data_IF_288425683899
#
_entry.id   IF_288425683899
#
_cell.length_a   1.000
_cell.length_b   1.000
_cell.length_c   1.000
_cell.angle_alpha   90.00
_cell.angle_beta   90.00
_cell.angle_gamma   90.00
#
_symmetry.space_group_name_H-M   'P 1'
#
loop_
_entity.id
_entity.type
_entity.pdbx_description
1 polymer ?
#
# COMPACT_ATOMS: atom_id res chain seq x y z
N UNK A 1 -24.58 -34.32 4.33
CA UNK A 1 -23.91 -32.58 3.81
C UNK A 1 -23.10 -31.93 4.81
N UNK A 2 -24.05 -32.67 6.14
CA UNK A 2 -23.15 -31.60 7.39
C UNK A 2 -21.46 -32.04 7.85
N UNK A 3 -21.11 -33.16 7.56
CA UNK A 3 -19.57 -33.46 7.52
C UNK A 3 -18.81 -32.91 6.83
N UNK A 4 -19.38 -32.47 5.59
CA UNK A 4 -18.69 -31.71 4.43
C UNK A 4 -18.46 -30.22 5.18
N UNK A 5 -18.82 -29.44 5.75
CA UNK A 5 -19.13 -28.14 6.44
C UNK A 5 -18.30 -28.46 7.75
N UNK A 6 -18.37 -29.07 8.80
CA UNK A 6 -16.98 -29.40 9.44
C UNK A 6 -15.91 -29.62 9.25
N UNK A 7 -15.12 -30.40 7.92
CA UNK A 7 -14.18 -31.13 7.66
C UNK A 7 -13.84 -29.57 6.73
N UNK A 8 -14.52 -28.61 6.17
CA UNK A 8 -13.86 -27.24 5.61
C UNK A 8 -13.73 -26.39 6.69
N UNK A 9 -14.33 -26.18 8.41
CA UNK A 9 -14.20 -25.30 8.98
C UNK A 9 -12.71 -25.82 9.50
N UNK A 10 -12.07 -27.09 9.54
CA UNK A 10 -11.21 -27.25 10.26
C UNK A 10 -10.30 -27.08 9.13
N UNK A 11 -10.47 -26.96 7.81
CA UNK A 11 -9.17 -26.94 6.93
C UNK A 11 -8.92 -25.43 7.03
N UNK A 12 -9.82 -24.61 7.07
CA UNK A 12 -9.86 -23.68 7.24
C UNK A 12 -9.03 -22.63 8.11
N UNK A 13 -9.31 -23.48 10.09
CA UNK A 13 -8.38 -23.18 11.12
C UNK A 13 -7.20 -23.69 10.79
N UNK A 14 -7.01 -24.74 10.60
CA UNK A 14 -5.21 -25.50 10.03
C UNK A 14 -4.72 -24.64 9.16
N UNK A 15 -5.12 -24.04 8.16
CA UNK A 15 -4.32 -23.22 7.54
C UNK A 15 -3.85 -21.67 8.24
N UNK A 16 -4.78 -21.10 8.76
CA UNK A 16 -5.19 -19.36 9.28
C UNK A 16 -4.22 -19.92 10.52
N UNK A 17 -4.32 -20.98 11.56
CA UNK A 17 -3.12 -21.34 12.31
C UNK A 17 -1.63 -21.11 12.13
N UNK A 18 -1.49 -22.09 10.60
CA UNK A 18 -0.60 -22.27 10.20
C UNK A 18 0.14 -20.59 9.51
N UNK A 19 -1.06 -19.93 8.95
CA UNK A 19 -0.25 -19.04 8.61
C UNK A 19 0.30 -18.03 9.64
N UNK A 20 -0.77 -17.68 10.87
CA UNK A 20 -0.23 -17.18 12.00
C UNK A 20 1.28 -17.96 12.51
N UNK A 21 1.54 -18.77 12.62
CA UNK A 21 2.71 -19.44 13.28
C UNK A 21 4.03 -18.45 13.49
N UNK A 22 4.53 -18.08 12.13
CA UNK A 22 5.57 -17.11 12.22
C UNK A 22 5.20 -16.08 12.59
N UNK A 23 4.02 -15.56 12.74
CA UNK A 23 3.48 -13.90 12.90
C UNK A 23 4.13 -13.70 14.70
N UNK A 24 3.12 -14.98 15.40
CA UNK A 24 3.44 -15.66 16.96
C UNK A 24 4.91 -15.91 16.90
N UNK A 25 5.45 -16.69 16.63
CA UNK A 25 7.01 -17.07 16.83
C UNK A 25 7.84 -15.82 17.07
N UNK A 26 7.52 -14.44 16.09
CA UNK A 26 8.57 -13.26 15.84
C UNK A 26 8.11 -12.76 17.38
N UNK A 27 6.51 -12.79 17.41
CA UNK A 27 6.20 -12.08 18.93
C UNK A 27 6.74 -12.27 20.02
N UNK A 28 6.90 -13.69 20.17
CA UNK A 28 7.41 -14.67 21.53
C UNK A 28 9.28 -14.37 20.99
N UNK A 29 9.28 -14.26 20.60
CA UNK A 29 11.10 -14.15 19.78
C UNK A 29 11.31 -12.54 20.43
N UNK A 30 10.53 -11.72 20.06
CA UNK A 30 10.95 -10.04 20.38
C UNK A 30 10.88 -10.04 22.03
N UNK A 31 10.49 -10.73 23.05
CA UNK A 31 10.01 -10.48 24.50
C UNK A 31 10.96 -11.37 25.15
N UNK A 32 11.56 -11.68 24.90
CA UNK A 32 13.04 -12.94 25.36
C UNK A 32 14.15 -12.40 24.79
N UNK A 33 15.01 -12.12 26.03
CA UNK A 33 16.32 -11.79 26.04
C UNK A 33 16.89 -12.98 25.26
N UNK A 34 18.00 -12.84 24.41
CA UNK A 34 18.88 -13.49 23.32
C UNK A 34 18.20 -14.95 23.61
N UNK A 35 17.59 -15.68 22.63
CA UNK A 35 17.11 -16.47 22.22
C UNK A 35 18.45 -17.29 21.42
N UNK A 36 19.72 -18.08 22.27
CA UNK A 36 20.70 -18.97 21.72
C UNK A 36 20.24 -20.45 22.44
N UNK A 37 19.75 -20.50 22.90
CA UNK A 37 19.51 -22.28 23.51
C UNK A 37 17.69 -22.11 23.25
N UNK A 38 17.53 -23.55 23.06
CA UNK A 38 16.23 -24.37 23.19
C UNK A 38 15.53 -23.96 24.22
N UNK A 39 14.97 -23.39 25.31
CA UNK A 39 14.62 -22.21 26.21
C UNK A 39 15.01 -21.05 26.19
N UNK A 40 13.66 -19.90 25.83
CA UNK A 40 14.33 -18.49 26.56
C UNK A 40 14.68 -18.08 27.81
N UNK A 41 15.47 -17.17 27.77
CA UNK A 41 16.31 -17.40 29.25
C UNK A 41 15.42 -16.18 30.07
N UNK A 42 14.71 -15.08 29.94
CA UNK A 42 14.46 -14.00 30.37
C UNK A 42 13.59 -13.26 29.44
N UNK A 43 11.88 -13.22 30.36
CA UNK A 43 11.20 -12.25 29.74
C UNK A 43 11.60 -10.30 29.96
N UNK A 44 11.96 -9.59 29.11
CA UNK A 44 12.28 -8.50 29.13
C UNK A 44 11.93 -7.69 27.59
N UNK A 45 11.37 -6.38 28.27
CA UNK A 45 10.71 -5.60 27.12
C UNK A 45 11.90 -4.27 26.77
N UNK A 46 12.77 -4.40 27.06
CA UNK A 46 13.99 -3.72 27.18
C UNK A 46 14.27 -2.88 25.19
N UNK A 47 13.94 -4.26 24.90
CA UNK A 47 14.17 -4.07 22.61
C UNK A 47 13.01 -2.91 22.53
N UNK A 48 11.79 -2.95 23.04
CA UNK A 48 10.67 -2.26 22.80
C UNK A 48 11.43 -0.68 23.55
N UNK A 49 11.51 -0.39 24.91
CA UNK A 49 11.65 0.38 25.39
C UNK A 49 12.78 1.37 24.60
N UNK A 50 13.61 1.09 24.00
CA UNK A 50 14.74 1.37 23.11
C UNK A 50 14.31 1.79 21.64
N UNK A 51 13.45 1.12 21.09
CA UNK A 51 12.94 0.87 19.91
C UNK A 51 12.15 2.36 19.75
N UNK A 52 11.48 3.01 20.84
CA UNK A 52 10.19 3.98 21.31
C UNK A 52 11.26 5.13 21.61
N UNK A 53 12.30 4.48 21.85
CA UNK A 53 13.24 5.66 22.58
C UNK A 53 14.37 6.57 21.26
N UNK A 54 14.35 5.88 20.62
CA UNK A 54 15.05 6.10 19.15
C UNK A 54 14.72 6.85 18.18
N UNK A 55 15.22 8.26 18.23
CA UNK A 55 14.57 9.51 17.61
C UNK A 55 14.82 9.02 15.95
N UNK A 56 15.78 7.78 15.21
CA UNK A 56 16.41 7.70 14.09
C UNK A 56 14.50 6.73 13.55
N UNK A 57 14.58 5.91 14.51
CA UNK A 57 12.97 5.00 14.41
C UNK A 57 11.82 6.18 13.81
N UNK A 58 11.52 7.02 14.78
CA UNK A 58 10.52 7.64 14.10
C UNK A 58 11.05 8.40 12.97
N UNK A 59 11.86 8.78 12.93
CA UNK A 59 12.03 10.18 11.44
C UNK A 59 11.87 8.65 10.70
N UNK A 60 12.39 7.64 10.58
CA UNK A 60 12.30 6.58 9.19
C UNK A 60 10.76 6.09 8.95
N UNK A 61 10.28 6.14 10.24
CA UNK A 61 8.74 5.91 9.79
C UNK A 61 7.84 7.04 9.15
N UNK A 62 8.12 8.27 9.52
CA UNK A 62 7.70 9.34 9.45
C UNK A 62 8.35 9.64 8.04
N UNK A 63 9.41 9.41 7.54
CA UNK A 63 9.83 9.45 5.97
C UNK A 63 9.45 8.33 5.41
N UNK A 64 9.04 7.16 5.63
CA UNK A 64 8.21 6.03 4.91
C UNK A 64 6.89 6.68 4.37
N UNK A 65 5.78 7.10 5.76
CA UNK A 65 4.62 7.46 5.42
C UNK A 65 4.64 8.78 4.15
N UNK A 66 5.46 9.45 4.14
CA UNK A 66 5.60 10.65 3.30
C UNK A 66 5.72 10.11 1.84
N UNK A 67 7.15 9.09 1.65
CA UNK A 67 6.99 8.57 0.32
C UNK A 67 6.33 7.81 0.10
N UNK A 68 5.90 7.05 0.90
CA UNK A 68 4.64 6.41 0.19
C UNK A 68 3.26 7.21 -0.04
N UNK A 69 2.62 8.33 0.85
CA UNK A 69 1.60 9.24 0.42
C UNK A 69 1.59 9.96 -1.25
N UNK A 70 2.96 10.74 -1.08
CA UNK A 70 3.02 11.78 -2.22
C UNK A 70 2.76 10.17 -3.85
N UNK A 71 3.38 9.07 -4.06
CA UNK A 71 2.92 8.78 -5.07
C UNK A 71 1.80 7.85 -5.52
N UNK A 72 1.19 7.42 -4.23
CA UNK A 72 -0.01 6.79 -4.45
C UNK A 72 -1.33 8.32 -4.69
N UNK A 73 -1.08 9.28 -4.34
CA UNK A 73 -2.19 10.68 -4.07
C UNK A 73 -1.96 10.95 -5.93
N UNK A 74 -0.95 11.04 -6.52
CA UNK A 74 -0.11 11.21 -7.87
C UNK A 74 -1.00 10.46 -8.88
N UNK A 75 -0.41 8.57 -8.40
CA UNK A 75 -0.56 7.76 -9.20
C UNK A 75 -2.29 7.99 -9.23
N UNK A 76 -3.08 8.07 -7.86
CA UNK A 76 -4.69 7.94 -8.43
C UNK A 76 -5.14 9.00 -9.05
N UNK A 77 -4.65 10.52 -8.86
CA UNK A 77 -5.03 11.38 -9.50
C UNK A 77 -4.57 11.37 -11.01
N UNK A 78 -3.60 10.60 -11.32
CA UNK A 78 -3.27 9.97 -12.88
C UNK A 78 -4.23 9.18 -13.18
N UNK A 79 -4.59 8.22 -12.68
CA UNK A 79 -5.19 7.19 -13.31
C UNK A 79 -6.96 7.31 -13.40
N UNK A 80 -7.11 8.41 -12.38
CA UNK A 80 -8.99 8.95 -12.53
C UNK A 80 -8.75 9.85 -13.51
N UNK A 81 -7.97 10.48 -13.97
CA UNK A 81 -7.83 11.81 -15.25
C UNK A 81 -7.95 10.67 -16.47
N UNK A 82 -7.33 9.78 -16.22
CA UNK A 82 -7.18 8.46 -17.80
C UNK A 82 -7.90 8.24 -17.85
N UNK A 83 -8.86 7.37 -16.77
CA UNK A 83 -10.27 6.89 -16.57
C UNK A 83 -11.87 8.05 -16.77
N UNK A 84 -11.47 9.64 -16.91
CA UNK A 84 -12.33 10.03 -17.44
C UNK A 84 -12.31 9.91 -18.91
N UNK A 85 -10.77 10.49 -19.57
CA UNK A 85 -10.83 10.30 -20.75
C UNK A 85 -11.55 9.04 -21.75
N UNK A 86 -11.08 7.71 -20.87
CA UNK A 86 -11.26 6.58 -21.34
C UNK A 86 -12.97 6.18 -21.42
N UNK A 87 -13.38 6.27 -20.52
CA UNK A 87 -14.91 6.19 -20.37
C UNK A 87 -16.08 7.47 -21.24
N UNK A 88 -15.60 8.50 -21.44
CA UNK A 88 -16.44 9.82 -21.96
C UNK A 88 -15.93 9.87 -23.79
N UNK A 89 -14.82 9.84 -23.76
CA UNK A 89 -14.60 10.43 -25.10
C UNK A 89 -13.95 9.12 -25.73
N UNK A 90 -13.56 7.80 -25.50
CA UNK A 90 -12.29 7.13 -26.19
C UNK A 90 -12.39 5.64 -25.37
N UNK A 91 -13.82 5.57 -25.42
CA UNK A 91 -14.13 3.67 -24.93
C UNK A 91 -13.29 2.84 -25.61
N UNK A 92 -12.78 2.85 -26.25
CA UNK A 92 -11.77 1.80 -27.62
C UNK A 92 -10.58 1.91 -27.04
N UNK A 93 -10.16 2.75 -26.09
CA UNK A 93 -8.62 3.43 -25.72
C UNK A 93 -8.68 2.54 -24.12
N UNK A 94 -9.89 1.89 -23.70
CA UNK A 94 -9.80 1.14 -22.44
C UNK A 94 -8.55 -0.18 -22.34
N UNK A 95 -8.77 -0.25 -23.51
CA UNK A 95 -7.68 -1.65 -23.81
C UNK A 95 -6.31 -1.75 -23.74
N UNK A 96 -6.10 -0.23 -24.54
CA UNK A 96 -4.92 0.22 -24.88
C UNK A 96 -3.93 0.52 -23.18
N UNK A 97 -4.95 1.31 -22.54
CA UNK A 97 -4.38 1.47 -21.10
C UNK A 97 -4.48 0.90 -19.92
N UNK A 98 -5.50 -0.51 -20.03
CA UNK A 98 -5.46 -1.35 -19.40
C UNK A 98 -4.06 -2.40 -19.91
N UNK A 99 -3.74 -2.56 -20.61
CA UNK A 99 -2.58 -3.25 -21.18
C UNK A 99 -1.13 -2.24 -20.62
N UNK A 100 -1.59 -0.95 -20.57
CA UNK A 100 -0.30 -0.27 -20.27
C UNK A 100 0.17 -0.09 -18.72
N UNK A 101 -0.88 0.22 -17.98
CA UNK A 101 -1.22 0.09 -16.16
C UNK A 101 -0.76 -1.43 -16.14
N UNK A 102 -1.13 -2.61 -16.72
CA UNK A 102 -0.57 -4.17 -16.23
C UNK A 102 1.00 -4.53 -16.98
N UNK A 103 1.63 -3.82 -17.38
CA UNK A 103 2.79 -4.26 -17.65
C UNK A 103 3.69 -4.12 -16.87
N UNK A 104 3.95 -3.23 -15.60
CA UNK A 104 4.76 -3.07 -14.67
C UNK A 104 4.89 -4.64 -13.75
N UNK A 105 3.48 -5.19 -13.91
CA UNK A 105 3.63 -6.81 -13.18
C UNK A 105 4.57 -7.41 -13.53
N UNK A 106 5.02 -7.32 -15.12
CA UNK A 106 5.50 -8.32 -15.31
C UNK A 106 7.71 -7.58 -14.86
N UNK A 107 7.51 -6.49 -14.70
CA UNK A 107 8.71 -5.90 -13.91
C UNK A 107 9.18 -5.60 -12.86
N UNK A 108 8.74 -6.35 -12.07
CA UNK A 108 8.80 -6.42 -10.25
C UNK A 108 10.00 -6.97 -9.77
N UNK A 109 10.05 -6.54 -8.34
CA UNK A 109 11.30 -6.62 -7.71
C UNK A 109 12.55 -6.07 -7.99
N UNK A 110 13.61 -6.82 -8.06
CA UNK A 110 14.56 -6.07 -8.38
C UNK A 110 15.22 -5.52 -9.26
N UNK A 111 14.61 -6.17 -10.57
CA UNK A 111 14.77 -5.39 -11.95
C UNK A 111 14.42 -4.00 -12.43
N UNK A 112 13.31 -3.84 -11.63
CA UNK A 112 12.49 -2.12 -12.15
C UNK A 112 13.67 -1.57 -11.56
N UNK A 113 13.95 -1.53 -10.24
CA UNK A 113 14.98 -0.11 -9.59
C UNK A 113 16.00 -0.21 -10.23
N UNK A 114 16.72 -1.36 -10.66
CA UNK A 114 18.06 -1.69 -11.06
C UNK A 114 18.20 -0.54 -12.79
N UNK A 115 16.87 -1.31 -13.61
CA UNK A 115 16.99 -0.50 -14.79
C UNK A 115 16.67 0.92 -14.52
N UNK A 116 15.74 1.58 -13.50
CA UNK A 116 15.50 2.65 -13.64
C UNK A 116 16.21 3.66 -13.22
N UNK A 117 17.48 3.08 -12.07
CA UNK A 117 19.17 3.33 -11.55
C UNK A 117 19.93 3.76 -13.04
N UNK A 118 20.05 2.55 -13.41
CA UNK A 118 20.58 3.02 -15.06
C UNK A 118 20.27 3.87 -16.34
N UNK A 119 19.69 3.88 -16.31
CA UNK A 119 18.60 4.83 -17.32
C UNK A 119 19.25 6.30 -16.85
N UNK A 120 18.82 6.71 -15.49
CA UNK A 120 18.85 7.83 -14.87
C UNK A 120 20.04 8.60 -14.65
N UNK A 121 21.11 7.71 -14.42
CA UNK A 121 22.60 8.14 -13.85
C UNK A 121 23.12 8.96 -14.95
N UNK A 122 23.00 9.10 -16.05
CA UNK A 122 23.21 10.03 -17.22
C UNK A 122 22.21 11.04 -17.51
N UNK A 123 21.80 11.40 -16.65
CA UNK A 123 20.57 12.54 -16.67
C UNK A 123 20.57 13.67 -15.70
N UNK A 124 20.72 14.72 -16.55
CA UNK A 124 21.05 15.74 -15.91
C UNK A 124 19.94 16.27 -14.97
N UNK A 125 20.19 16.80 -13.48
CA UNK A 125 19.28 17.22 -12.65
C UNK A 125 18.14 18.38 -13.34
N UNK A 126 16.88 18.22 -13.05
CA UNK A 126 16.14 17.71 -11.58
C UNK A 126 16.10 15.96 -11.47
N UNK A 127 16.17 15.48 -12.62
CA UNK A 127 15.61 13.75 -13.13
C UNK A 127 16.30 12.90 -12.23
N UNK A 128 18.11 13.08 -12.22
CA UNK A 128 18.66 12.55 -11.48
C UNK A 128 18.69 12.68 -9.82
N UNK A 129 17.55 13.47 -9.11
CA UNK A 129 17.19 13.09 -7.95
C UNK A 129 16.91 12.09 -7.20
N UNK A 130 17.18 11.29 -6.48
CA UNK A 130 17.05 10.19 -5.56
C UNK A 130 15.50 10.01 -5.08
N UNK A 131 15.00 11.14 -4.39
CA UNK A 131 13.32 11.33 -3.88
C UNK A 131 12.74 11.24 -5.41
N UNK A 132 13.23 11.95 -6.15
CA UNK A 132 12.82 12.00 -7.77
C UNK A 132 12.31 10.59 -8.28
N UNK A 133 13.37 10.04 -8.09
CA UNK A 133 13.32 8.07 -8.89
C UNK A 133 12.45 7.57 -8.37
N UNK A 134 12.30 7.68 -6.53
CA UNK A 134 11.95 7.26 -5.65
C UNK A 134 10.60 7.33 -5.96
N UNK A 135 10.07 8.29 -5.84
CA UNK A 135 8.13 8.61 -6.15
C UNK A 135 8.13 7.78 -8.06
N UNK A 136 8.85 8.45 -9.01
CA UNK A 136 8.56 7.52 -10.47
C UNK A 136 8.33 5.98 -9.95
N UNK A 137 9.21 5.68 -9.11
CA UNK A 137 9.32 4.12 -9.34
C UNK A 137 8.03 3.79 -8.42
N UNK A 138 7.94 4.12 -7.66
CA UNK A 138 6.55 3.65 -6.52
C UNK A 138 5.49 4.27 -7.72
N UNK A 139 5.24 5.19 -8.42
CA UNK A 139 4.07 5.11 -9.51
C UNK A 139 4.46 4.02 -9.89
N UNK A 140 5.33 3.65 -11.07
CA UNK A 140 4.79 2.53 -11.50
C UNK A 140 4.49 1.37 -11.44
N UNK A 141 5.71 0.69 -9.65
CA UNK A 141 4.71 -0.23 -9.00
C UNK A 141 3.63 -0.43 -8.84
N UNK A 142 2.99 0.80 -7.99
CA UNK A 142 1.23 0.96 -7.17
C UNK A 142 0.48 1.09 -8.91
N UNK A 143 0.52 1.08 -9.42
CA UNK A 143 0.14 1.81 -10.92
C UNK A 143 -1.10 0.97 -10.96
N UNK A 144 -0.80 -0.68 -11.53
CA UNK A 144 -1.64 -1.86 -11.56
C UNK A 144 -2.94 -1.70 -10.40
N UNK A 145 -2.35 -1.50 -9.39
CA UNK A 145 -3.50 -1.91 -8.24
C UNK A 145 -4.15 -1.05 -8.03
N UNK A 146 -3.92 0.23 -8.38
CA UNK A 146 -4.40 1.43 -8.02
C UNK A 146 -5.47 1.39 -9.45
N UNK A 147 -5.11 1.36 -10.52
CA UNK A 147 -5.78 1.19 -11.99
C UNK A 147 -7.02 0.04 -12.42
N UNK A 148 -6.74 -1.26 -11.64
CA UNK A 148 -7.66 -2.25 -11.36
C UNK A 148 -8.96 -1.72 -10.51
N UNK A 149 -8.13 -1.73 -9.33
CA UNK A 149 -9.24 -0.66 -8.26
C UNK A 149 -10.48 -0.11 -9.08
N UNK A 150 -10.02 0.79 -9.39
CA UNK A 150 -11.07 2.22 -9.69
C UNK A 150 -11.46 2.03 -11.33
N UNK A 151 -11.11 0.74 -11.95
CA UNK A 151 -11.40 -0.09 -12.68
C UNK A 151 -12.64 -0.64 -12.79
N UNK A 152 -12.54 -1.63 -11.56
CA UNK A 152 -13.14 -2.68 -11.02
C UNK A 152 -14.48 -1.70 -10.58
N UNK A 153 -14.47 -0.67 -9.72
CA UNK A 153 -14.76 -0.03 -8.78
C UNK A 153 -16.36 0.49 -10.40
N UNK A 154 -15.63 1.41 -11.22
CA UNK A 154 -16.31 1.97 -12.56
C UNK A 154 -17.54 0.95 -12.91
N UNK A 155 -17.16 -0.37 -13.38
CA UNK A 155 -17.96 -1.15 -14.11
C UNK A 155 -18.80 -1.66 -12.48
N UNK A 156 -18.56 -1.90 -11.57
CA UNK A 156 -19.66 -2.30 -10.23
C UNK A 156 -21.04 -1.51 -10.27
N UNK A 157 -20.42 -0.30 -10.32
CA UNK A 157 -21.60 0.86 -10.21
C UNK A 157 -22.53 1.10 -11.58
N UNK A 158 -21.64 0.68 -12.56
CA UNK A 158 -21.97 0.74 -14.07
C UNK A 158 -21.90 2.43 -14.51
N UNK A 159 -20.78 2.87 -14.31
CA UNK A 159 -20.59 4.03 -14.17
C UNK A 159 -21.33 5.03 -15.80
N UNK A 160 -21.27 4.01 -16.63
CA UNK A 160 -22.36 5.04 -18.08
C UNK A 160 -23.13 5.10 -17.82
N UNK A 161 -23.72 4.42 -17.14
CA UNK A 161 -25.56 4.56 -16.74
C UNK A 161 -25.62 5.74 -16.18
N UNK A 162 -24.94 6.20 -15.09
CA UNK A 162 -24.69 7.33 -14.34
C UNK A 162 -24.33 8.09 -14.68
N UNK A 163 -23.71 8.22 -15.43
CA UNK A 163 -22.88 9.35 -16.61
C UNK A 163 -23.97 9.73 -17.48
N UNK A 164 -24.84 9.08 -18.07
CA UNK A 164 -26.20 9.39 -18.63
C UNK A 164 -27.25 9.96 -18.01
N UNK A 165 -27.42 9.05 -17.27
CA UNK A 165 -28.56 9.82 -16.00
C UNK A 165 -28.14 11.46 -15.48
N UNK A 166 -26.86 11.58 -15.26
CA UNK A 166 -26.54 12.87 -14.55
C UNK A 166 -26.51 13.49 -16.07
N UNK A 167 -26.86 13.45 -17.29
CA UNK A 167 -26.52 14.15 -18.24
C UNK A 167 -27.87 14.44 -18.78
N UNK A 168 -28.88 13.44 -18.82
CA UNK A 168 -30.26 13.90 -18.96
C UNK A 168 -31.26 14.71 -17.84
N UNK A 169 -30.31 15.07 -16.94
CA UNK A 169 -30.38 16.13 -16.07
C UNK A 169 -29.49 17.28 -15.93
N UNK A 170 -29.08 17.72 -17.72
CA UNK A 170 -28.70 18.66 -17.50
C UNK A 170 -27.41 19.12 -17.42
N UNK A 171 -26.73 17.91 -16.43
CA UNK A 171 -25.18 18.19 -15.80
C UNK A 171 -24.19 17.94 -17.44
N UNK A 172 -23.04 18.34 -17.05
CA UNK A 172 -21.73 18.43 -17.85
C UNK A 172 -21.02 16.77 -17.37
N UNK A 173 -20.61 16.84 -18.69
CA UNK A 173 -19.92 15.20 -18.97
C UNK A 173 -18.78 15.43 -17.30
N UNK A 174 -17.92 16.42 -17.19
CA UNK A 174 -17.29 16.43 -16.57
C UNK A 174 -17.52 16.75 -14.76
N UNK A 175 -18.84 17.30 -14.98
CA UNK A 175 -19.82 17.33 -13.67
C UNK A 175 -20.09 16.20 -13.06
N UNK A 176 -20.96 15.43 -14.22
CA UNK A 176 -21.35 14.06 -13.53
C UNK A 176 -20.14 12.95 -13.57
N UNK A 177 -18.85 13.40 -14.53
CA UNK A 177 -17.61 12.24 -13.82
C UNK A 177 -17.43 12.16 -12.18
N UNK A 178 -17.09 13.52 -12.23
CA UNK A 178 -16.61 13.74 -10.93
C UNK A 178 -17.21 14.28 -9.14
N UNK A 179 -18.60 14.50 -9.85
CA UNK A 179 -19.61 14.26 -8.71
C UNK A 179 -20.28 13.86 -8.38
N UNK A 180 -20.56 12.82 -9.03
CA UNK A 180 -21.42 11.69 -8.97
C UNK A 180 -20.56 9.91 -9.55
N UNK A 181 -19.77 9.95 -10.25
CA UNK A 181 -19.00 8.95 -10.63
C UNK A 181 -18.12 8.42 -8.89
N UNK A 182 -17.11 9.43 -9.14
CA UNK A 182 -15.98 9.45 -8.25
C UNK A 182 -16.38 9.49 -6.50
N UNK A 183 -17.06 10.16 -6.21
CA UNK A 183 -17.47 9.60 -5.01
C UNK A 183 -18.31 8.29 -4.58
N UNK A 184 -19.22 7.66 -5.56
CA UNK A 184 -19.63 6.36 -5.80
C UNK A 184 -18.80 5.11 -5.46
N UNK A 185 -17.24 5.63 -6.19
CA UNK A 185 -16.56 4.38 -6.18
C UNK A 185 -15.31 4.86 -5.49
N UNK A 186 -15.45 5.58 -4.49
CA UNK A 186 -14.49 6.23 -3.14
C UNK A 186 -14.45 5.09 -2.10
N UNK A 187 -15.37 3.98 -2.16
CA UNK A 187 -14.79 3.20 -1.14
C UNK A 187 -13.68 1.85 -1.82
N UNK A 188 -13.87 1.61 -3.08
CA UNK A 188 -13.37 0.81 -3.53
C UNK A 188 -11.43 1.46 -3.94
N UNK A 189 -11.83 3.09 -3.89
CA UNK A 189 -10.78 3.35 -4.52
C UNK A 189 -9.63 3.77 -3.25
N UNK A 190 -10.40 3.55 -1.78
CA UNK A 190 -10.00 3.55 -0.89
C UNK A 190 -8.72 2.43 -0.64
N UNK A 191 -9.71 1.74 -0.67
CA UNK A 191 -9.41 0.10 -0.32
C UNK A 191 -7.71 -0.27 -1.28
N UNK A 192 -7.91 0.70 -2.85
CA UNK A 192 -6.43 0.49 -3.36
C UNK A 192 -5.41 1.03 -3.38
N UNK A 193 -6.08 2.14 -2.43
CA UNK A 193 -5.21 2.89 -1.88
C UNK A 193 -4.84 2.09 -0.68
N UNK A 194 -5.26 1.81 0.21
CA UNK A 194 -4.43 1.09 1.65
C UNK A 194 -3.72 -0.02 1.15
N UNK A 195 -4.38 -0.93 -0.16
CA UNK A 195 -2.74 -1.86 -0.79
C UNK A 195 -1.73 -1.19 -1.50
N UNK A 196 -1.95 -0.38 -1.74
CA UNK A 196 -0.82 0.51 -2.13
C UNK A 196 0.17 1.02 -1.40
N UNK A 197 -0.42 1.73 -0.14
CA UNK A 197 0.27 1.59 0.99
C UNK A 197 0.79 0.73 2.06
N UNK A 198 0.35 -0.08 1.67
CA UNK A 198 1.03 -1.64 2.05
C UNK A 198 1.96 -2.09 1.66
N UNK A 199 1.86 -2.12 -0.20
CA UNK A 199 3.17 -2.50 -0.55
C UNK A 199 4.50 -1.25 -0.60
N UNK A 200 4.02 -0.02 -0.81
CA UNK A 200 5.15 0.74 -0.55
C UNK A 200 5.91 0.72 0.77
N UNK A 201 5.08 0.99 1.79
CA UNK A 201 5.36 0.61 3.43
C UNK A 201 6.33 -0.54 3.65
N UNK A 202 5.88 -1.84 3.59
CA UNK A 202 6.99 -3.11 3.25
C UNK A 202 8.19 -3.27 2.27
N UNK A 203 8.31 -2.26 1.30
CA UNK A 203 9.42 -2.47 0.45
C UNK A 203 10.68 -1.73 1.12
N UNK A 204 11.65 -2.59 0.95
CA UNK A 204 13.15 -2.71 1.09
C UNK A 204 13.75 -2.43 0.00
N UNK A 205 13.08 -3.01 -1.16
CA UNK A 205 14.59 -3.06 -2.33
C UNK A 205 14.75 -1.91 -3.25
N UNK A 206 13.46 -1.26 -3.43
CA UNK A 206 13.37 0.13 -3.85
C UNK A 206 14.34 1.05 -3.72
N UNK A 207 13.68 1.10 -2.17
CA UNK A 207 14.85 2.25 -1.70
C UNK A 207 16.18 1.71 -1.52
N UNK A 208 16.68 0.06 -1.16
CA UNK A 208 17.59 0.45 -0.88
C UNK A 208 18.77 0.49 -2.09
N UNK A 209 17.75 0.44 -3.30
CA UNK A 209 18.60 0.08 -4.24
C UNK A 209 18.84 1.71 -5.40
N UNK A 210 17.81 2.36 -5.38
CA UNK A 210 17.57 3.77 -6.00
C UNK A 210 18.26 4.77 -4.16
N UNK A 211 17.97 4.66 -3.38
CA UNK A 211 18.36 5.89 -2.61
C UNK A 211 19.61 5.21 -1.70
N UNK A 212 19.78 4.35 -1.36
CA UNK A 212 20.79 3.28 -0.76
C UNK A 212 20.53 3.92 1.03
N UNK A 213 21.56 4.14 1.79
CA UNK A 213 22.13 4.89 3.06
C UNK A 213 21.70 6.42 3.03
N UNK A 214 21.39 7.01 2.03
CA UNK A 214 21.31 9.03 2.39
C UNK A 214 19.18 8.41 2.18
N UNK A 215 18.85 8.16 2.69
CA UNK A 215 17.39 8.21 2.88
C UNK A 215 16.73 6.88 3.63
N UNK A 216 16.71 6.96 4.66
CA UNK A 216 16.74 5.71 5.70
C UNK A 216 14.83 5.26 6.02
N UNK A 217 14.67 4.36 5.37
CA UNK A 217 13.11 4.60 5.47
C UNK A 217 12.98 3.80 7.18
N UNK A 218 11.65 3.18 6.94
CA UNK A 218 11.22 2.10 8.54
C UNK A 218 12.01 0.59 8.02
N UNK A 219 11.82 -0.01 6.72
CA UNK A 219 12.34 -0.91 6.32
C UNK A 219 14.19 -0.83 6.14
N UNK A 220 14.64 -0.04 5.97
CA UNK A 220 16.39 0.25 5.90
C UNK A 220 16.58 0.01 7.54
N UNK A 221 15.97 0.92 8.47
CA UNK A 221 16.24 1.07 9.77
C UNK A 221 15.90 -0.31 10.31
N UNK A 222 14.88 -1.59 9.92
CA UNK A 222 14.31 -2.95 10.19
C UNK A 222 16.35 -3.83 9.85
N UNK A 223 16.37 -3.19 8.24
CA UNK A 223 17.73 -4.14 7.76
C UNK A 223 18.85 -3.79 8.78
N UNK A 224 19.10 -2.48 9.31
CA UNK A 224 20.07 -1.77 9.82
C UNK A 224 20.19 -2.67 11.47
N UNK A 225 18.94 -2.68 11.94
CA UNK A 225 19.01 -3.62 13.38
C UNK A 225 19.33 -5.18 13.00
N UNK A 226 18.93 -5.84 11.99
CA UNK A 226 18.58 -7.28 11.58
C UNK A 226 20.17 -7.50 12.00
N UNK A 227 21.15 -6.82 11.40
CA UNK A 227 22.82 -6.96 11.16
C UNK A 227 22.95 -7.53 12.77
N UNK A 228 22.45 -6.15 13.99
CA UNK A 228 22.80 -6.13 15.35
C UNK A 228 22.27 -7.26 16.21
N UNK A 229 21.41 -7.55 15.96
CA UNK A 229 20.18 -8.43 17.22
C UNK A 229 19.32 -8.89 16.74
N UNK A 230 18.68 -10.08 16.63
CA UNK A 230 17.70 -10.48 16.24
C UNK A 230 16.00 -10.15 17.09
N UNK A 231 16.75 -10.34 18.64
CA UNK A 231 15.49 -10.07 19.45
C UNK A 231 15.09 -8.44 18.65
N UNK A 232 16.00 -7.52 19.04
CA UNK A 232 15.80 -6.24 18.56
C UNK A 232 14.96 -6.18 17.16
N UNK A 233 15.28 -7.22 16.50
CA UNK A 233 14.94 -6.93 14.71
C UNK A 233 13.35 -7.32 15.20
N UNK A 234 13.13 -8.51 15.58
CA UNK A 234 11.98 -9.16 15.91
C UNK A 234 10.53 -8.27 16.81
N UNK A 235 11.25 -7.12 17.45
CA UNK A 235 10.64 -6.51 18.22
C UNK A 235 10.28 -5.01 17.13
N UNK A 236 11.01 -4.45 15.79
CA UNK A 236 11.20 -3.97 14.91
C UNK A 236 9.61 -4.21 14.22
N UNK A 237 9.90 -5.69 14.09
CA UNK A 237 8.96 -6.13 12.84
C UNK A 237 7.42 -5.68 13.44
N UNK A 238 7.84 -6.41 14.93
CA UNK A 238 6.38 -6.44 15.72
C UNK A 238 5.81 -4.74 15.76
N UNK A 239 6.55 -3.93 15.96
CA UNK A 239 6.34 -2.56 16.29
C UNK A 239 5.69 -2.06 14.57
N UNK A 240 6.47 -2.58 13.62
CA UNK A 240 6.10 -1.90 12.27
C UNK A 240 4.78 -2.65 11.99
N UNK A 241 4.51 -3.85 12.00
CA UNK A 241 3.24 -4.25 11.84
C UNK A 241 2.27 -3.47 12.50
N UNK A 242 1.99 -3.71 13.44
CA UNK A 242 1.22 -2.75 14.55
C UNK A 242 1.22 -1.38 13.99
N UNK A 243 1.67 -0.74 13.64
CA UNK A 243 1.72 1.04 13.56
C UNK A 243 1.63 0.58 11.66
N UNK A 244 1.25 -0.41 10.81
CA UNK A 244 0.89 -0.18 9.72
C UNK A 244 -0.63 -0.66 9.54
N UNK A 245 -0.70 -1.70 10.73
CA UNK A 245 -2.34 -1.94 10.96
C UNK A 245 -3.07 -0.48 11.47
N UNK A 246 -2.35 0.20 12.51
CA UNK A 246 -2.82 1.71 13.09
C UNK A 246 -3.41 2.18 11.84
N UNK A 247 -2.08 2.52 10.89
CA UNK A 247 -2.31 3.09 9.74
C UNK A 247 -3.62 2.56 8.74
N UNK A 248 -3.68 1.57 8.65
CA UNK A 248 -4.79 0.58 7.89
C UNK A 248 -6.47 1.02 8.34
N UNK A 249 -6.38 0.65 9.74
CA UNK A 249 -7.38 1.00 10.61
C UNK A 249 -8.02 2.35 10.60
N UNK A 250 -7.18 3.29 10.72
CA UNK A 250 -7.14 4.77 10.54
C UNK A 250 -7.88 5.49 9.07
N UNK A 251 -6.96 4.96 8.28
CA UNK A 251 -7.88 4.99 6.94
C UNK A 251 -9.14 4.56 6.70
N UNK A 252 -9.15 2.96 7.04
CA UNK A 252 -10.97 2.25 6.96
C UNK A 252 -12.15 3.30 8.33
N UNK A 253 -11.46 3.91 9.39
CA UNK A 253 -12.51 4.36 9.91
C UNK A 253 -12.91 5.93 9.31
N UNK A 254 -11.82 6.25 9.40
CA UNK A 254 -12.05 7.92 8.42
C UNK A 254 -13.38 7.47 7.29
N UNK A 255 -13.08 6.66 6.42
CA UNK A 255 -13.85 6.06 5.11
C UNK A 255 -15.28 5.93 6.07
N UNK A 256 -15.58 4.99 6.96
CA UNK A 256 -16.87 4.49 7.30
C UNK A 256 -17.18 5.89 7.76
N UNK A 257 -16.69 6.90 8.26
CA UNK A 257 -17.40 7.58 9.11
C UNK A 257 -17.91 8.99 8.22
N UNK A 258 -17.30 9.15 7.17
CA UNK A 258 -17.56 9.36 5.61
C UNK A 258 -19.09 9.34 5.01
N UNK A 259 -19.33 7.99 5.00
CA UNK A 259 -20.40 7.14 4.13
C UNK A 259 -21.34 7.37 5.74
N UNK A 260 -21.11 7.12 6.98
CA UNK A 260 -22.42 7.66 7.55
C UNK A 260 -22.44 8.78 7.28
N UNK A 261 -21.82 9.88 7.24
CA UNK A 261 -22.06 11.31 7.41
C UNK A 261 -23.17 11.84 6.10
N UNK A 262 -22.59 11.35 4.92
CA UNK A 262 -23.81 11.38 3.86
C UNK A 262 -25.27 10.89 3.74
N UNK A 263 -25.37 9.73 4.44
CA UNK A 263 -26.36 8.76 4.69
C UNK A 263 -27.40 9.86 5.69
N UNK A 264 -26.76 10.29 6.57
CA UNK A 264 -27.24 11.39 7.62
C UNK A 264 -28.06 12.94 6.74
N UNK A 265 -27.43 12.99 5.76
CA UNK A 265 -27.58 14.12 5.33
C UNK A 265 -28.61 14.20 4.02
N UNK A 266 -29.55 12.97 4.07
CA UNK A 266 -30.23 12.70 2.90
C UNK A 266 -32.01 12.61 3.52
N UNK A 267 -32.08 13.06 4.92
CA UNK A 267 -33.15 13.39 5.26
C UNK A 267 -33.63 14.56 5.73
#
# INVERSE_FOLDING_TARGET
METNKKSAKLAIVVIIAYLLIPLVMTLIYSLFEEWIDVLPKSFTLTAYVEIFSDPVFWLSVGRTVLISIVPILLCTIIVLLAMYVTYIYKPEWDKYVQILCTIPYAVQGVILPICVLSLYTSVPKPFNNRIFLLISTYMIVILPYIYQGIRNNLHCIGANKLIEAAQMLGASKFYAFFHVVVPNIMNGVTVSIMLAMAIVFGDFVIVNTLAGGHFQTAQMYLYDVMKKSGQRTCAVIVVLFVVTLLISACAFFIQRKKERGTENGVH
#
